data_IF_711964148588
#
_entry.id   IF_711964148588
#
_cell.length_a   1.000
_cell.length_b   1.000
_cell.length_c   1.000
_cell.angle_alpha   90.00
_cell.angle_beta   90.00
_cell.angle_gamma   90.00
#
_symmetry.space_group_name_H-M   'P 1'
#
loop_
_entity.id
_entity.type
_entity.pdbx_description
1 polymer ?
#
# COMPACT_ATOMS: atom_id res chain seq x y z
N UNK A 1 18.31 50.08 -13.34
CA UNK A 1 18.78 50.98 -12.58
C UNK A 1 18.08 51.39 -11.63
N UNK A 2 18.69 52.37 -10.86
CA UNK A 2 18.11 52.27 -8.94
C UNK A 2 17.08 53.51 -9.43
N UNK A 3 16.32 53.57 -8.55
CA UNK A 3 15.45 54.82 -8.77
C UNK A 3 15.85 55.98 -7.77
N UNK A 4 15.60 56.93 -8.38
CA UNK A 4 15.65 58.56 -7.58
C UNK A 4 15.06 59.09 -6.86
N UNK A 5 14.85 59.00 -5.64
CA UNK A 5 13.95 59.51 -4.56
C UNK A 5 14.63 61.04 -4.70
N UNK A 6 13.54 61.53 -4.93
CA UNK A 6 13.72 63.81 -4.51
C UNK A 6 13.76 63.87 -2.96
N UNK A 7 13.49 62.77 -1.89
CA UNK A 7 13.95 63.33 -0.57
C UNK A 7 15.44 62.90 -0.36
N UNK A 8 15.94 61.87 -1.12
CA UNK A 8 17.35 61.59 -0.87
C UNK A 8 18.45 62.52 -2.26
N UNK A 9 18.08 63.03 -2.91
CA UNK A 9 18.89 63.90 -4.00
C UNK A 9 18.73 65.35 -3.14
N UNK A 10 17.41 65.99 -2.24
CA UNK A 10 17.92 66.86 -1.41
C UNK A 10 17.48 67.43 -2.58
N UNK A 11 16.72 67.98 -4.04
CA UNK A 11 16.35 68.88 -5.13
C UNK A 11 15.71 68.16 -5.93
N UNK A 12 14.64 68.92 -6.04
CA UNK A 12 13.59 68.34 -7.46
C UNK A 12 13.97 67.69 -8.43
N UNK A 13 13.78 66.49 -8.75
CA UNK A 13 14.07 65.50 -9.62
C UNK A 13 13.97 66.24 -11.00
N UNK A 14 15.07 66.07 -12.33
CA UNK A 14 15.24 66.73 -13.62
C UNK A 14 13.78 65.93 -14.51
N UNK A 15 13.75 66.53 -15.88
CA UNK A 15 12.77 65.64 -16.26
C UNK A 15 13.20 63.83 -17.00
N UNK A 16 14.63 64.49 -17.41
CA UNK A 16 15.10 62.89 -17.43
C UNK A 16 15.35 62.05 -16.33
N UNK A 17 15.42 62.12 -14.98
CA UNK A 17 15.28 61.51 -13.65
C UNK A 17 13.93 60.78 -13.57
N UNK A 18 12.77 62.19 -14.09
CA UNK A 18 11.24 61.47 -13.70
C UNK A 18 11.18 60.25 -14.70
N UNK A 19 11.77 60.78 -16.11
CA UNK A 19 11.12 59.91 -17.33
C UNK A 19 12.89 58.70 -17.07
N UNK A 20 13.17 58.67 -16.70
CA UNK A 20 14.39 57.16 -15.82
C UNK A 20 13.42 56.53 -15.39
N UNK A 21 12.99 57.24 -14.06
CA UNK A 21 12.49 56.11 -13.12
C UNK A 21 11.03 55.66 -13.47
N UNK A 22 10.90 56.45 -14.37
CA UNK A 22 9.22 55.70 -15.00
C UNK A 22 9.74 54.81 -15.63
N UNK A 23 10.61 54.74 -16.90
CA UNK A 23 11.15 53.44 -17.61
C UNK A 23 11.68 52.56 -16.70
N UNK A 24 12.44 52.60 -15.49
CA UNK A 24 13.10 51.67 -14.78
C UNK A 24 11.80 50.66 -13.75
N UNK A 25 10.93 51.64 -14.00
CA UNK A 25 9.27 50.87 -13.17
C UNK A 25 8.84 50.23 -14.52
N UNK A 26 8.70 50.57 -15.31
CA UNK A 26 7.77 49.78 -16.73
C UNK A 26 8.49 48.72 -17.34
N UNK A 27 9.89 49.09 -16.51
CA UNK A 27 10.82 47.92 -17.52
C UNK A 27 10.77 46.43 -16.35
N UNK A 28 10.77 46.89 -15.27
CA UNK A 28 10.56 45.94 -13.69
C UNK A 28 9.04 45.48 -14.26
N UNK A 29 7.94 45.91 -14.43
CA UNK A 29 6.63 45.68 -14.37
C UNK A 29 7.04 44.62 -15.75
N UNK A 30 7.13 45.01 -16.74
CA UNK A 30 7.42 43.87 -18.08
C UNK A 30 7.54 43.12 -17.70
N UNK A 31 9.04 42.47 -16.76
CA UNK A 31 9.37 41.18 -16.54
C UNK A 31 9.03 40.91 -15.43
N UNK A 32 8.00 41.33 -14.64
CA UNK A 32 7.18 40.51 -13.93
C UNK A 32 5.97 39.97 -14.37
N UNK A 33 5.27 40.80 -14.86
CA UNK A 33 4.22 40.47 -15.84
C UNK A 33 4.21 39.44 -16.37
N UNK A 34 5.73 39.39 -17.54
CA UNK A 34 6.59 38.64 -18.67
C UNK A 34 6.72 37.31 -17.91
N UNK A 35 7.16 37.29 -16.76
CA UNK A 35 7.12 36.16 -15.65
C UNK A 35 5.87 34.96 -15.36
N UNK A 36 5.70 34.10 -16.52
CA UNK A 36 4.79 32.77 -16.08
C UNK A 36 5.48 32.61 -14.80
N UNK A 37 4.47 32.20 -13.77
CA UNK A 37 4.93 31.47 -12.85
C UNK A 37 4.74 30.04 -13.25
N UNK A 38 5.70 29.63 -13.91
CA UNK A 38 6.34 28.00 -13.76
C UNK A 38 5.05 27.28 -12.36
N UNK A 39 3.80 27.72 -12.15
CA UNK A 39 3.40 26.99 -11.19
C UNK A 39 3.34 24.90 -11.18
N UNK A 40 4.23 24.92 -10.91
CA UNK A 40 4.81 23.58 -10.76
C UNK A 40 3.91 22.48 -9.93
N UNK A 41 2.75 22.65 -10.35
CA UNK A 41 1.81 21.43 -9.26
C UNK A 41 1.93 19.87 -9.36
N UNK A 42 0.92 19.24 -8.58
CA UNK A 42 1.27 18.17 -8.38
C UNK A 42 0.31 17.22 -9.50
N UNK A 43 0.84 16.72 -10.85
CA UNK A 43 0.37 16.18 -11.85
C UNK A 43 0.01 14.91 -11.26
N UNK A 44 0.39 13.93 -10.65
CA UNK A 44 0.11 12.72 -10.19
C UNK A 44 0.77 11.75 -8.76
N UNK A 45 -0.11 11.25 -8.05
CA UNK A 45 0.35 10.42 -6.84
C UNK A 45 0.50 9.06 -7.34
N UNK A 46 1.61 8.39 -8.00
CA UNK A 46 1.72 6.98 -7.97
C UNK A 46 1.92 6.13 -6.89
N UNK A 47 1.44 5.11 -6.80
CA UNK A 47 2.06 4.17 -5.79
C UNK A 47 3.41 3.33 -6.19
N UNK A 48 4.38 3.49 -5.79
CA UNK A 48 5.80 2.15 -6.43
C UNK A 48 6.66 1.81 -4.96
N UNK A 49 6.07 0.40 -4.90
CA UNK A 49 6.26 -0.65 -4.13
C UNK A 49 5.59 -0.18 -2.68
N UNK A 50 6.45 0.94 -1.46
CA UNK A 50 5.75 0.56 -0.10
C UNK A 50 5.98 2.54 -0.14
N UNK A 51 6.46 3.29 -1.47
CA UNK A 51 6.40 4.39 -1.75
C UNK A 51 5.15 5.22 -2.49
N UNK A 52 4.62 6.31 -1.91
CA UNK A 52 3.92 6.83 -2.73
C UNK A 52 4.92 8.05 -2.97
N UNK A 53 4.79 8.20 -4.42
CA UNK A 53 5.52 9.13 -5.46
C UNK A 53 4.78 10.33 -6.00
N UNK A 54 5.22 11.46 -5.53
CA UNK A 54 4.22 12.49 -5.89
C UNK A 54 4.72 13.28 -7.22
N UNK A 55 4.50 13.21 -8.05
CA UNK A 55 4.78 13.93 -9.28
C UNK A 55 4.53 14.99 -9.41
N UNK A 56 5.93 16.04 -10.49
CA UNK A 56 4.86 17.38 -10.81
C UNK A 56 4.60 17.01 -11.89
N UNK A 57 3.71 18.61 -12.09
CA UNK A 57 3.51 18.98 -13.84
C UNK A 57 4.38 18.89 -15.04
N UNK A 58 5.89 18.73 -14.96
CA UNK A 58 6.99 18.73 -15.70
C UNK A 58 7.35 17.26 -15.70
N UNK A 59 6.70 15.93 -15.05
CA UNK A 59 7.02 15.13 -14.69
C UNK A 59 8.35 14.54 -13.69
N UNK A 60 8.87 15.62 -13.19
CA UNK A 60 10.00 15.43 -11.79
C UNK A 60 9.25 14.98 -10.95
N UNK A 61 9.88 14.46 -10.11
CA UNK A 61 9.35 13.71 -8.57
C UNK A 61 9.54 15.07 -7.59
N UNK A 62 8.44 15.45 -6.87
CA UNK A 62 7.95 16.51 -5.72
C UNK A 62 8.48 15.83 -4.83
N UNK A 63 8.04 14.77 -4.35
CA UNK A 63 8.57 14.10 -3.09
C UNK A 63 8.07 12.97 -2.81
N UNK A 64 8.82 11.77 -1.98
CA UNK A 64 8.65 10.49 -1.55
C UNK A 64 7.81 9.85 -0.24
N UNK A 65 6.82 9.24 -0.32
CA UNK A 65 6.33 9.29 1.68
C UNK A 65 6.21 7.86 1.01
N UNK A 66 7.37 7.20 2.32
CA UNK A 66 7.10 5.78 2.14
C UNK A 66 5.67 5.39 3.36
N UNK A 67 4.68 4.40 2.66
CA UNK A 67 3.37 4.53 3.89
C UNK A 67 3.65 3.47 4.77
N UNK A 68 3.23 3.38 5.83
CA UNK A 68 3.89 2.38 7.08
C UNK A 68 2.68 1.35 6.63
N UNK A 69 3.70 0.28 6.77
CA UNK A 69 3.14 -0.85 6.62
C UNK A 69 2.91 -1.85 7.88
N UNK A 70 1.66 -2.42 8.25
CA UNK A 70 1.28 -3.25 9.53
C UNK A 70 2.06 -4.11 9.34
N UNK A 71 2.42 -4.14 10.43
CA UNK A 71 3.70 -5.43 10.68
C UNK A 71 2.63 -6.56 11.69
N UNK A 72 2.42 -7.87 11.12
CA UNK A 72 1.80 -8.43 11.84
C UNK A 72 2.68 -9.73 12.44
N UNK A 73 2.28 -10.17 13.67
CA UNK A 73 3.00 -10.89 14.59
C UNK A 73 2.07 -12.04 14.81
N UNK A 74 2.90 -13.07 14.51
CA UNK A 74 2.15 -14.43 14.21
C UNK A 74 2.58 -15.27 15.53
N UNK A 75 0.79 -15.45 16.36
CA UNK A 75 0.98 -15.49 17.86
C UNK A 75 0.69 -16.73 18.28
N UNK A 76 0.26 -17.88 16.99
CA UNK A 76 -0.39 -18.85 17.20
C UNK A 76 -1.75 -19.47 18.13
N UNK A 77 -2.06 -20.12 19.12
CA UNK A 77 -3.36 -20.40 19.11
C UNK A 77 -3.79 -19.18 20.26
N UNK A 78 -4.78 -18.98 20.26
CA UNK A 78 -5.05 -17.97 21.40
C UNK A 78 -5.31 -18.43 22.81
N UNK A 79 -4.46 -17.57 23.23
CA UNK A 79 -4.82 -18.54 25.08
C UNK A 79 -4.82 -17.17 26.34
N UNK A 80 -5.54 -18.00 27.20
CA UNK A 80 -5.79 -17.06 28.26
C UNK A 80 -4.49 -16.15 29.24
N UNK A 81 -5.00 -15.04 29.76
CA UNK A 81 -3.66 -14.12 30.40
C UNK A 81 -2.22 -14.07 29.96
N UNK A 82 -2.68 -13.69 28.45
CA UNK A 82 -1.62 -13.23 27.07
C UNK A 82 -1.95 -12.12 27.02
N UNK A 83 -0.29 -11.21 26.76
CA UNK A 83 -0.47 -9.62 26.12
C UNK A 83 -0.32 -9.83 24.73
N UNK A 84 -1.48 -9.41 24.19
CA UNK A 84 -2.03 -9.23 22.93
C UNK A 84 -1.45 -7.36 22.28
N UNK A 85 -0.99 -7.39 21.51
CA UNK A 85 -0.51 -6.04 21.06
C UNK A 85 -1.61 -6.17 19.38
N UNK A 86 -1.33 -4.76 18.95
CA UNK A 86 -2.37 -4.67 17.61
C UNK A 86 -1.42 -4.93 17.07
N UNK A 87 -1.93 -5.89 15.65
CA UNK A 87 -1.42 -6.45 14.50
C UNK A 87 -1.01 -7.83 14.99
N UNK A 88 -1.40 -7.94 16.64
CA UNK A 88 -0.82 -10.14 16.77
C UNK A 88 -2.21 -10.79 16.11
N UNK A 89 -1.60 -11.81 15.21
CA UNK A 89 -2.65 -13.14 14.39
C UNK A 89 -2.43 -14.21 15.43
N UNK A 90 -3.50 -14.33 16.12
CA UNK A 90 -4.36 -15.68 16.50
C UNK A 90 -5.32 -16.73 15.70
N UNK A 91 -5.34 -17.75 16.21
CA UNK A 91 -6.20 -19.21 15.69
C UNK A 91 -7.03 -19.25 16.93
N UNK A 92 -8.53 -18.75 16.93
CA UNK A 92 -9.09 -19.33 17.90
C UNK A 92 -10.14 -20.11 17.86
N UNK A 93 -10.03 -21.36 17.91
CA UNK A 93 -10.59 -22.47 17.07
C UNK A 93 -10.18 -23.01 15.73
N UNK A 94 -11.32 -23.10 14.68
CA UNK A 94 -10.81 -22.64 13.19
C UNK A 94 -10.57 -21.43 12.71
N UNK A 95 -10.54 -20.36 13.26
CA UNK A 95 -10.41 -19.44 13.22
C UNK A 95 -9.28 -18.04 13.27
N UNK A 96 -8.89 -17.62 11.99
CA UNK A 96 -7.88 -16.38 12.14
C UNK A 96 -8.45 -15.34 12.58
N UNK A 97 -7.67 -14.30 13.73
CA UNK A 97 -8.09 -13.17 14.13
C UNK A 97 -6.74 -12.77 14.00
N UNK A 98 -6.87 -11.10 13.79
CA UNK A 98 -6.20 -9.89 13.77
C UNK A 98 -6.80 -9.26 15.19
N UNK A 99 -5.73 -8.78 16.22
CA UNK A 99 -5.98 -7.94 17.38
C UNK A 99 -5.90 -6.52 16.93
N UNK A 100 -7.16 -5.76 16.98
CA UNK A 100 -6.94 -4.39 16.81
C UNK A 100 -6.81 -3.37 17.76
N UNK A 101 -7.12 -3.95 19.10
CA UNK A 101 -6.87 -3.00 20.69
C UNK A 101 -5.47 -4.17 21.24
N UNK A 102 -4.93 -3.35 21.83
CA UNK A 102 -3.70 -4.30 22.58
C UNK A 102 -4.35 -4.28 24.03
N UNK A 103 -4.73 -5.61 24.74
CA UNK A 103 -4.82 -6.15 26.00
C UNK A 103 -4.14 -7.36 26.44
N UNK A 104 -4.88 -7.48 28.07
CA UNK A 104 -4.31 -8.56 28.61
C UNK A 104 -5.66 -9.66 28.70
N UNK A 105 -5.10 -10.91 27.67
CA UNK A 105 -6.87 -11.46 27.54
C UNK A 105 -7.27 -12.11 28.66
N UNK A 106 -8.50 -12.16 28.93
CA UNK A 106 -8.83 -13.16 30.43
C UNK A 106 -10.68 -14.25 29.64
N UNK A 107 -11.19 -13.11 28.35
CA UNK A 107 -12.20 -14.30 27.71
C UNK A 107 -12.26 -13.64 26.39
N UNK A 108 -12.02 -14.45 25.39
CA UNK A 108 -12.68 -14.28 24.13
C UNK A 108 -13.76 -14.06 23.07
N UNK A 109 -15.22 -14.38 24.37
CA UNK A 109 -16.07 -14.13 24.05
C UNK A 109 -16.85 -12.12 24.33
N UNK A 110 -16.05 -12.05 25.71
CA UNK A 110 -16.19 -10.66 25.93
C UNK A 110 -15.43 -9.57 25.44
N UNK A 111 -14.00 -10.37 24.95
CA UNK A 111 -13.03 -9.62 23.79
C UNK A 111 -13.43 -9.84 22.13
N UNK A 112 -14.66 -10.31 22.01
CA UNK A 112 -14.56 -9.62 20.39
C UNK A 112 -14.72 -8.46 20.94
N UNK A 113 -15.64 -7.70 19.52
CA UNK A 113 -14.96 -6.26 19.65
C UNK A 113 -13.24 -5.59 19.20
N UNK A 114 -12.22 -6.91 20.12
CA UNK A 114 -10.39 -6.23 20.18
C UNK A 114 -10.09 -6.80 19.07
N UNK A 115 -11.26 -8.14 18.50
CA UNK A 115 -10.18 -9.13 17.67
C UNK A 115 -11.05 -9.18 15.86
N UNK A 116 -9.94 -9.38 14.85
CA UNK A 116 -10.71 -9.00 13.41
C UNK A 116 -11.04 -10.55 12.84
N UNK A 117 -11.87 -11.15 12.42
CA UNK A 117 -11.74 -11.98 11.81
C UNK A 117 -11.19 -11.95 10.53
N UNK A 118 -9.83 -12.83 10.05
CA UNK A 118 -9.34 -12.39 9.33
C UNK A 118 -9.56 -13.72 7.99
N UNK A 119 -10.02 -14.91 8.68
CA UNK A 119 -10.00 -15.93 7.62
C UNK A 119 -10.98 -16.83 8.45
N UNK A 120 -11.59 -18.23 8.41
CA UNK A 120 -12.99 -18.91 8.93
C UNK A 120 -12.55 -20.21 7.68
N UNK A 121 -12.15 -21.04 8.94
CA UNK A 121 -11.99 -22.46 7.47
C UNK A 121 -13.52 -22.73 7.50
N UNK A 122 -13.94 -23.24 6.42
CA UNK A 122 -15.39 -23.77 6.28
C UNK A 122 -15.51 -24.92 6.69
N UNK A 123 -16.75 -24.87 7.61
CA UNK A 123 -17.55 -26.10 8.26
C UNK A 123 -17.18 -26.91 7.34
N UNK A 124 -16.53 -28.51 6.94
CA UNK A 124 -17.53 -29.23 6.56
C UNK A 124 -17.47 -30.04 7.64
N UNK A 125 -18.52 -30.38 8.33
CA UNK A 125 -18.55 -31.53 9.39
C UNK A 125 -18.47 -32.84 8.85
N UNK A 126 -17.28 -33.74 8.97
CA UNK A 126 -16.48 -34.97 9.08
C UNK A 126 -15.43 -34.21 7.89
N UNK A 127 -14.52 -33.90 8.06
CA UNK A 127 -13.17 -34.91 8.76
C UNK A 127 -12.11 -34.05 8.99
N UNK A 128 -11.21 -35.31 9.73
CA UNK A 128 -9.55 -34.25 9.88
C UNK A 128 -9.59 -33.46 8.92
N UNK A 129 -9.05 -32.41 9.00
CA UNK A 129 -8.86 -31.57 8.05
C UNK A 129 -7.29 -31.64 7.17
N UNK A 130 -6.80 -32.89 7.13
CA UNK A 130 -5.59 -33.39 6.09
C UNK A 130 -5.59 -33.03 4.87
N UNK A 131 -5.11 -32.49 4.72
CA UNK A 131 -5.03 -32.67 2.94
C UNK A 131 -5.26 -33.58 2.51
N UNK A 132 -5.58 -33.99 1.91
CA UNK A 132 -6.22 -35.64 1.34
C UNK A 132 -4.50 -35.42 0.40
N UNK A 133 -3.50 -36.62 0.64
CA UNK A 133 -2.23 -37.13 0.18
C UNK A 133 -2.59 -37.87 -0.83
N UNK A 134 -2.42 -37.70 -2.19
CA UNK A 134 -2.06 -38.72 -3.15
C UNK A 134 -1.12 -39.04 -3.63
N UNK A 135 -1.05 -40.06 -4.19
CA UNK A 135 -0.27 -40.83 -5.08
C UNK A 135 -0.69 -40.84 -6.45
N UNK A 136 0.24 -40.27 -7.81
CA UNK A 136 0.14 -40.69 -9.24
C UNK A 136 -0.65 -41.60 -9.78
N UNK A 137 -0.52 -43.01 -9.23
CA UNK A 137 -1.15 -44.44 -9.23
C UNK A 137 -2.56 -44.40 -8.66
N UNK A 138 -2.71 -43.19 -7.31
CA UNK A 138 -3.98 -43.94 -7.11
C UNK A 138 -5.04 -42.55 -7.01
N UNK A 139 -4.95 -41.41 -8.24
CA UNK A 139 -5.34 -40.10 -7.71
C UNK A 139 -6.84 -40.34 -8.46
N UNK A 140 -8.08 -39.90 -7.42
CA UNK A 140 -9.22 -39.54 -7.70
C UNK A 140 -9.87 -39.43 -9.19
N UNK A 141 -11.02 -39.50 -9.72
CA UNK A 141 -11.82 -38.55 -10.64
C UNK A 141 -11.51 -37.05 -10.04
N UNK A 142 -11.00 -35.94 -10.95
CA UNK A 142 -11.23 -34.48 -10.79
C UNK A 142 -12.45 -34.15 -10.20
N UNK A 143 -12.80 -33.58 -9.21
CA UNK A 143 -14.21 -33.40 -8.27
C UNK A 143 -14.05 -31.48 -8.25
N UNK A 144 -14.52 -30.78 -8.97
CA UNK A 144 -14.30 -29.22 -8.70
C UNK A 144 -14.15 -28.49 -7.39
N UNK A 145 -12.76 -27.90 -7.49
CA UNK A 145 -12.48 -27.57 -6.01
C UNK A 145 -11.83 -28.07 -4.94
N UNK A 146 -11.64 -29.41 -5.51
CA UNK A 146 -11.22 -30.40 -4.25
C UNK A 146 -9.29 -29.81 -4.64
N UNK A 147 -8.90 -30.12 -3.43
CA UNK A 147 -7.35 -29.59 -3.26
C UNK A 147 -7.21 -30.86 -2.22
N UNK A 148 -5.68 -31.63 -3.12
CA UNK A 148 -4.92 -31.77 -2.10
C UNK A 148 -3.44 -31.68 -2.63
N UNK A 149 -2.41 -33.05 -1.58
CA UNK A 149 -1.12 -32.74 -1.95
C UNK A 149 -0.60 -33.91 -2.73
N UNK A 150 -0.28 -34.04 -4.01
CA UNK A 150 0.44 -35.36 -5.01
C UNK A 150 2.00 -35.50 -4.77
N UNK A 151 2.47 -37.22 -4.17
CA UNK A 151 3.43 -36.99 -4.42
C UNK A 151 3.93 -38.03 -5.72
N UNK A 152 4.88 -37.00 -6.04
CA UNK A 152 5.31 -37.88 -8.00
C UNK A 152 6.80 -37.94 -7.90
N UNK A 153 7.44 -38.54 -7.69
CA UNK A 153 8.74 -39.28 -7.64
C UNK A 153 9.72 -38.17 -6.92
N UNK A 154 9.03 -38.88 -5.44
CA UNK A 154 9.52 -37.46 -4.29
C UNK A 154 9.37 -36.30 -4.19
N UNK A 155 8.86 -35.66 -5.14
CA UNK A 155 8.45 -34.36 -4.69
C UNK A 155 6.84 -34.07 -4.19
N UNK A 156 5.93 -33.27 -3.30
CA UNK A 156 5.40 -33.34 -2.89
C UNK A 156 4.48 -31.87 -3.23
N UNK A 157 3.09 -32.03 -3.99
CA UNK A 157 2.96 -30.72 -5.06
C UNK A 157 1.99 -30.72 -4.77
N UNK A 158 1.08 -29.35 -4.67
CA UNK A 158 -0.07 -28.54 -4.27
C UNK A 158 -0.72 -28.85 -5.40
N UNK A 159 -2.11 -29.46 -5.58
CA UNK A 159 -2.42 -29.88 -6.65
C UNK A 159 -4.31 -29.40 -6.32
N UNK A 160 -5.31 -28.72 -7.17
CA UNK A 160 -6.91 -28.54 -7.02
C UNK A 160 -6.76 -29.17 -8.44
N UNK A 161 -8.78 -29.80 -8.33
CA UNK A 161 -9.27 -30.46 -9.57
C UNK A 161 -9.92 -29.17 -10.00
N UNK A 162 -9.80 -28.59 -11.60
CA UNK A 162 -10.77 -28.05 -11.85
C UNK A 162 -12.37 -28.32 -12.87
N UNK A 163 -12.40 -29.94 -12.35
CA UNK A 163 -13.65 -30.14 -12.73
C UNK A 163 -13.37 -31.51 -14.24
N UNK A 164 -12.33 -31.13 -14.69
CA UNK A 164 -11.82 -31.75 -15.96
C UNK A 164 -10.80 -32.69 -15.51
N UNK A 165 -9.74 -32.13 -14.46
CA UNK A 165 -8.20 -32.50 -14.15
C UNK A 165 -7.42 -32.48 -13.10
N UNK A 166 -6.79 -32.91 -12.70
CA UNK A 166 -6.13 -32.07 -11.17
C UNK A 166 -4.66 -31.38 -11.89
N UNK A 167 -4.41 -30.21 -11.20
CA UNK A 167 -3.79 -28.62 -11.93
C UNK A 167 -2.46 -28.58 -10.72
N UNK A 168 -1.78 -28.14 -10.86
CA UNK A 168 -0.80 -27.84 -9.94
C UNK A 168 -0.68 -26.38 -9.85
N UNK A 169 -0.71 -26.09 -8.79
CA UNK A 169 -0.91 -24.34 -8.57
C UNK A 169 0.59 -23.79 -8.86
N UNK A 170 1.51 -24.60 -9.27
CA UNK A 170 2.81 -23.90 -9.92
C UNK A 170 2.56 -23.73 -11.59
N UNK A 171 1.61 -24.41 -12.13
CA UNK A 171 0.89 -24.03 -13.04
C UNK A 171 0.81 -22.61 -13.67
N UNK A 172 1.01 -21.31 -12.75
CA UNK A 172 0.66 -20.59 -13.45
C UNK A 172 1.08 -20.01 -14.43
N UNK A 173 1.24 -20.56 -15.36
CA UNK A 173 1.64 -19.54 -17.23
C UNK A 173 0.91 -18.20 -16.03
N UNK A 174 1.51 -17.23 -15.61
CA UNK A 174 1.14 -15.56 -15.94
C UNK A 174 0.29 -15.43 -16.42
N UNK A 175 -0.55 -15.08 -15.77
CA UNK A 175 -2.21 -14.21 -16.12
C UNK A 175 -1.44 -12.73 -16.64
N UNK A 176 -1.01 -12.48 -17.19
CA UNK A 176 -0.79 -10.88 -17.50
C UNK A 176 0.92 -10.40 -18.36
N UNK A 177 0.79 -11.01 -19.76
CA UNK A 177 1.26 -9.36 -20.74
C UNK A 177 0.35 -8.92 -21.24
#
# INVERSE_FOLDING_TARGET
>A
MTIIYRALKGAPLTIEEIDGNFKDLDTRLEVIEEHTLDEGGISEILLDGDELVIQGTHHNTLGRVRLPMPQFSGRGAWETQQHYNVYDLVRHEITSYLCLKPHQSDSFEQERDYWQVLWQSPQTENNSSRLPLFIKSNLPSPEPGAIGLLIDDEKVLPVYADGKAWRQFSDHETIGE
#
